data_IF_529977804179
#
_entry.id   IF_529977804179
#
_cell.length_a   1.000
_cell.length_b   1.000
_cell.length_c   1.000
_cell.angle_alpha   90.00
_cell.angle_beta   90.00
_cell.angle_gamma   90.00
#
_symmetry.space_group_name_H-M   'P 1'
#
loop_
_entity.id
_entity.type
_entity.pdbx_description
1 polymer ?
#
# COMPACT_ATOMS: atom_id res chain seq x y z
N UNK A 1 30.59 42.36 -12.15
CA UNK A 1 29.24 41.99 -12.19
C UNK A 1 29.07 40.58 -11.83
N UNK A 2 29.22 40.42 -10.37
CA UNK A 2 29.54 39.26 -9.48
C UNK A 2 28.30 38.34 -10.20
N UNK A 3 28.59 37.46 -10.75
CA UNK A 3 27.75 35.85 -11.21
C UNK A 3 27.01 35.55 -9.89
N UNK A 4 25.58 35.43 -9.90
CA UNK A 4 24.42 34.75 -8.94
C UNK A 4 24.69 32.92 -9.05
N UNK A 5 25.55 32.80 -8.25
CA UNK A 5 25.49 30.88 -8.45
C UNK A 5 23.87 31.04 -7.41
N UNK A 6 23.20 30.61 -8.50
CA UNK A 6 21.73 30.21 -7.84
C UNK A 6 21.97 28.58 -7.55
N UNK A 7 22.18 28.74 -6.07
CA UNK A 7 22.02 27.02 -5.69
C UNK A 7 20.36 26.57 -5.30
N UNK A 8 20.21 25.91 -6.20
CA UNK A 8 18.78 25.67 -5.88
C UNK A 8 18.66 24.43 -5.33
N UNK A 9 18.60 24.80 -4.18
CA UNK A 9 18.83 23.36 -2.85
C UNK A 9 17.30 22.98 -3.03
N UNK A 10 17.10 21.76 -4.17
CA UNK A 10 16.48 20.48 -4.43
C UNK A 10 15.89 20.02 -2.55
N UNK A 11 14.83 20.75 -2.56
CA UNK A 11 13.64 20.15 -1.15
C UNK A 11 14.12 17.80 -1.58
N UNK A 12 14.46 17.68 -0.49
CA UNK A 12 14.58 15.68 -0.96
C UNK A 12 13.35 15.48 -0.97
N UNK A 13 13.07 14.57 -2.10
CA UNK A 13 11.81 13.91 -1.87
C UNK A 13 11.49 13.04 -0.61
N UNK A 14 10.56 12.95 0.06
CA UNK A 14 10.24 12.18 1.45
C UNK A 14 8.97 11.68 1.35
N UNK A 15 8.99 10.31 1.97
CA UNK A 15 7.77 9.49 2.16
C UNK A 15 7.67 9.08 3.55
N UNK A 16 6.49 9.91 4.20
CA UNK A 16 6.64 9.73 6.05
C UNK A 16 5.64 8.15 5.81
N UNK A 17 5.67 7.37 6.80
CA UNK A 17 5.46 5.74 6.83
C UNK A 17 5.15 6.33 8.40
N UNK A 18 4.61 5.02 8.64
CA UNK A 18 4.37 4.60 10.04
C UNK A 18 5.32 2.88 10.09
N UNK A 19 4.83 2.05 11.35
CA UNK A 19 5.43 0.39 11.01
C UNK A 19 5.20 -0.12 9.71
N UNK A 20 6.05 -1.23 9.29
CA UNK A 20 6.53 -1.41 8.10
C UNK A 20 5.43 -3.11 8.63
N UNK A 21 5.59 -3.16 9.72
CA UNK A 21 5.00 -4.71 10.20
C UNK A 21 3.50 -4.40 9.96
N UNK A 22 2.70 -3.38 10.77
CA UNK A 22 1.11 -2.68 10.71
C UNK A 22 0.88 -2.12 9.66
N UNK A 23 1.14 -1.58 8.94
CA UNK A 23 0.66 -0.20 8.60
C UNK A 23 0.50 -0.62 7.25
N UNK A 24 -0.24 -1.27 6.74
CA UNK A 24 -0.80 -1.78 5.21
C UNK A 24 -1.12 -0.12 4.48
N UNK A 25 -1.40 1.15 4.90
CA UNK A 25 -1.35 2.25 4.27
C UNK A 25 -0.55 2.63 3.98
N UNK A 26 0.83 2.62 4.84
CA UNK A 26 2.07 2.66 4.32
C UNK A 26 2.22 1.94 3.56
N UNK A 27 2.35 0.87 3.28
CA UNK A 27 2.91 0.09 2.41
C UNK A 27 2.34 0.01 0.99
N UNK A 28 0.69 0.60 1.03
CA UNK A 28 -0.03 1.00 -0.13
C UNK A 28 0.83 2.20 -1.18
N UNK A 29 1.12 3.50 0.03
CA UNK A 29 2.23 4.30 -0.87
C UNK A 29 3.41 3.99 -1.49
N UNK A 30 4.26 3.28 -0.45
CA UNK A 30 5.80 2.77 -0.46
C UNK A 30 5.54 2.25 -1.32
N UNK A 31 4.67 1.25 -2.05
CA UNK A 31 4.81 0.38 -3.02
C UNK A 31 4.53 1.72 -4.45
N UNK A 32 3.28 2.43 -4.73
CA UNK A 32 3.10 3.53 -5.64
C UNK A 32 4.41 4.40 -5.79
N UNK A 33 4.72 4.47 -4.69
CA UNK A 33 6.18 5.42 -4.88
C UNK A 33 6.99 4.47 -5.77
N UNK A 34 7.63 3.06 -5.09
CA UNK A 34 8.43 2.13 -5.81
C UNK A 34 7.78 2.24 -7.49
N UNK A 35 6.61 1.94 -7.60
CA UNK A 35 6.11 1.26 -9.12
C UNK A 35 6.31 2.45 -9.76
N UNK A 36 6.46 4.04 -9.00
CA UNK A 36 6.30 4.98 -10.22
C UNK A 36 7.71 5.25 -10.41
N UNK A 37 9.08 4.65 -9.98
CA UNK A 37 10.08 5.03 -10.48
C UNK A 37 10.77 6.16 -9.97
N UNK A 38 10.19 6.84 -8.62
CA UNK A 38 10.23 8.17 -7.78
C UNK A 38 11.48 7.28 -6.77
N UNK A 39 12.43 8.53 -6.81
CA UNK A 39 13.49 8.24 -5.62
C UNK A 39 13.01 8.82 -4.33
N UNK A 40 13.08 8.73 -3.15
CA UNK A 40 12.24 8.95 -2.04
C UNK A 40 13.19 8.58 -1.03
N UNK A 41 13.72 9.36 -0.23
CA UNK A 41 14.18 9.15 1.14
C UNK A 41 12.60 8.54 2.22
N UNK A 42 13.28 7.39 3.01
CA UNK A 42 11.93 7.18 4.36
C UNK A 42 12.00 7.96 5.21
N UNK A 43 10.86 8.13 5.90
CA UNK A 43 10.71 9.21 7.37
C UNK A 43 9.93 8.26 7.95
N UNK A 44 10.03 7.65 9.18
CA UNK A 44 9.51 7.18 9.88
C UNK A 44 8.99 7.76 10.78
N UNK A 45 7.25 7.33 11.05
CA UNK A 45 7.02 8.21 12.07
C UNK A 45 6.51 7.26 13.30
N UNK A 46 7.22 7.99 14.52
CA UNK A 46 7.37 6.96 15.46
C UNK A 46 6.07 7.06 16.15
N UNK A 47 5.09 5.64 16.37
CA UNK A 47 3.61 6.06 17.00
C UNK A 47 3.49 6.10 18.33
N UNK A 48 4.32 6.56 19.14
CA UNK A 48 4.39 6.15 20.62
C UNK A 48 4.79 7.52 21.18
N UNK A 49 5.25 8.66 20.56
CA UNK A 49 5.79 9.70 20.76
C UNK A 49 4.96 10.75 20.77
N UNK A 50 4.21 11.23 21.59
CA UNK A 50 3.41 12.39 21.51
C UNK A 50 3.75 13.65 20.91
N UNK A 51 5.35 13.54 21.40
CA UNK A 51 6.18 14.55 21.09
C UNK A 51 6.57 14.88 19.54
N UNK A 52 6.95 13.81 18.95
CA UNK A 52 6.90 13.59 18.06
C UNK A 52 5.96 13.57 16.71
N UNK A 53 5.18 13.21 17.45
CA UNK A 53 3.36 13.57 16.87
C UNK A 53 2.92 14.80 16.64
N UNK A 54 3.39 15.45 18.04
CA UNK A 54 3.36 17.22 17.56
C UNK A 54 4.65 18.04 16.76
N UNK A 55 5.40 17.44 16.60
CA UNK A 55 6.43 17.92 15.72
C UNK A 55 6.05 17.57 14.09
N UNK A 56 5.38 16.34 13.95
CA UNK A 56 4.51 16.09 12.79
C UNK A 56 3.90 17.28 12.48
N UNK A 57 2.67 17.32 13.18
CA UNK A 57 1.45 17.91 13.40
C UNK A 57 1.84 19.75 13.24
N UNK A 58 2.97 20.06 13.02
CA UNK A 58 3.70 21.29 12.60
C UNK A 58 4.26 21.23 11.53
N UNK A 59 4.84 20.03 11.03
CA UNK A 59 5.36 20.07 9.43
C UNK A 59 4.50 20.19 8.37
N UNK A 60 3.59 18.80 8.71
CA UNK A 60 2.54 18.28 7.89
C UNK A 60 1.07 18.50 8.40
N UNK A 61 0.31 19.36 7.07
CA UNK A 61 -0.80 19.22 7.46
C UNK A 61 -1.94 18.44 7.84
N UNK A 62 -1.42 17.04 7.99
CA UNK A 62 -1.99 15.68 8.08
C UNK A 62 -1.38 14.75 8.84
N UNK A 63 -1.69 14.44 9.91
CA UNK A 63 -1.05 13.21 10.68
C UNK A 63 -0.91 11.86 10.09
N UNK A 64 -1.87 11.81 8.80
CA UNK A 64 -1.87 10.61 8.20
C UNK A 64 -0.83 10.05 7.15
N UNK A 65 -0.39 8.92 7.49
CA UNK A 65 0.13 8.16 6.68
C UNK A 65 -0.52 7.61 5.67
N UNK A 66 0.59 7.15 4.60
CA UNK A 66 1.44 7.52 3.43
C UNK A 66 1.25 9.12 3.56
N UNK A 67 2.28 9.74 3.72
CA UNK A 67 2.41 11.23 2.92
C UNK A 67 3.47 11.63 2.35
N UNK A 68 3.47 11.93 1.11
CA UNK A 68 4.51 12.21 0.00
C UNK A 68 5.19 13.64 -0.07
N UNK A 69 5.78 14.24 0.27
CA UNK A 69 7.01 15.74 -0.29
C UNK A 69 7.67 15.26 -1.70
N UNK A 70 7.31 16.10 -2.40
CA UNK A 70 7.75 16.37 -3.54
C UNK A 70 8.39 17.47 -4.19
N UNK A 71 9.19 18.32 -4.59
CA UNK A 71 9.02 19.35 -4.65
C UNK A 71 7.97 20.73 -4.46
N UNK A 72 8.24 20.51 -3.27
CA UNK A 72 7.22 21.41 -2.33
C UNK A 72 5.80 20.98 -2.46
N UNK A 73 5.76 20.49 -2.92
CA UNK A 73 4.11 19.63 -2.64
C UNK A 73 3.93 18.84 -1.79
N UNK A 74 2.87 18.95 -1.41
CA UNK A 74 2.76 17.81 0.23
C UNK A 74 1.63 16.92 -0.05
N UNK A 75 1.65 16.07 -0.52
CA UNK A 75 0.34 14.80 -0.86
C UNK A 75 0.06 13.88 0.16
N UNK A 76 -1.22 13.82 0.77
CA UNK A 76 -1.64 12.80 1.44
C UNK A 76 -2.53 11.83 0.99
N UNK A 77 -2.94 10.73 1.92
CA UNK A 77 -3.93 9.85 1.11
C UNK A 77 -3.39 9.00 -0.23
N UNK A 78 -3.56 7.76 -0.04
CA UNK A 78 -2.71 6.65 -1.05
C UNK A 78 -3.64 7.00 -2.50
N UNK A 79 -5.07 7.32 -2.81
CA UNK A 79 -5.46 7.54 -3.95
C UNK A 79 -4.63 8.55 -4.45
N UNK A 80 -4.72 10.03 -3.61
CA UNK A 80 -4.03 11.13 -3.89
C UNK A 80 -2.62 10.92 -4.10
N UNK A 81 -2.22 10.28 -3.67
CA UNK A 81 -0.48 9.68 -3.69
C UNK A 81 -0.61 9.09 -5.64
N UNK A 82 -1.60 8.14 -5.21
CA UNK A 82 -1.26 7.57 -7.37
C UNK A 82 -1.37 8.39 -8.22
N UNK A 83 -2.92 9.28 -8.02
CA UNK A 83 -2.86 10.20 -9.35
C UNK A 83 -1.53 10.84 -9.16
N UNK A 84 -0.95 11.98 -8.08
CA UNK A 84 0.31 12.73 -8.27
C UNK A 84 1.16 11.91 -9.07
N UNK A 85 1.24 10.69 -8.45
CA UNK A 85 2.80 9.66 -9.01
C UNK A 85 2.35 9.45 -10.76
N UNK A 86 0.59 9.32 -10.75
CA UNK A 86 0.65 9.04 -12.37
C UNK A 86 0.40 9.85 -13.17
N UNK A 87 0.43 11.03 -12.81
CA UNK A 87 0.53 13.02 -13.20
C UNK A 87 2.25 13.19 -13.87
N UNK A 88 2.57 13.06 -12.81
CA UNK A 88 4.66 13.35 -12.50
C UNK A 88 5.24 12.07 -13.25
N UNK A 89 4.45 10.92 -13.18
CA UNK A 89 5.31 9.98 -13.94
C UNK A 89 4.91 9.38 -15.14
N UNK A 90 4.09 9.66 -15.87
CA UNK A 90 2.84 8.84 -16.92
C UNK A 90 3.67 7.91 -17.45
N UNK A 91 4.83 7.14 -17.59
CA UNK A 91 5.18 6.55 -17.97
C UNK A 91 5.45 5.29 -17.27
N UNK A 92 4.92 5.41 -16.09
CA UNK A 92 5.32 4.02 -14.92
C UNK A 92 3.64 3.29 -15.06
N UNK A 93 2.89 3.69 -15.83
CA UNK A 93 1.81 3.12 -16.04
C UNK A 93 0.96 2.55 -14.75
N UNK A 94 0.84 3.58 -13.64
CA UNK A 94 0.17 2.99 -12.43
C UNK A 94 -1.28 3.28 -12.73
N UNK A 95 -1.62 3.81 -13.70
CA UNK A 95 -3.08 3.94 -14.44
C UNK A 95 -2.64 3.27 -15.64
N UNK A 96 -4.20 2.11 -16.26
CA UNK A 96 -4.29 1.70 -17.16
C UNK A 96 -4.23 2.50 -18.51
N UNK A 97 -4.08 2.77 -19.52
CA UNK A 97 -3.97 3.24 -20.54
C UNK A 97 -5.18 3.00 -21.36
N UNK A 98 -5.92 2.57 -21.02
CA UNK A 98 -7.33 2.26 -21.58
C UNK A 98 -8.18 2.90 -21.16
N UNK A 99 -9.24 3.55 -21.84
CA UNK A 99 -10.11 4.65 -20.59
C UNK A 99 -10.89 3.68 -19.87
N UNK A 100 -11.78 2.53 -20.22
CA UNK A 100 -12.55 1.80 -19.44
C UNK A 100 -11.89 1.20 -18.64
N UNK A 101 -10.39 0.61 -18.71
CA UNK A 101 -9.91 -0.44 -18.14
C UNK A 101 -9.21 1.00 -16.45
N UNK A 102 -9.00 1.99 -17.25
CA UNK A 102 -8.37 2.90 -15.98
C UNK A 102 -9.61 3.64 -14.84
N UNK A 103 -11.24 3.26 -15.80
CA UNK A 103 -11.83 3.88 -14.84
C UNK A 103 -12.21 2.34 -14.02
N UNK A 104 -11.97 1.29 -14.69
CA UNK A 104 -12.45 0.31 -13.91
C UNK A 104 -11.43 0.04 -12.53
N UNK A 105 -10.40 0.28 -13.01
CA UNK A 105 -8.83 0.25 -11.87
C UNK A 105 -9.68 1.56 -10.62
N UNK A 106 -9.27 2.83 -10.79
CA UNK A 106 -10.00 3.66 -10.17
C UNK A 106 -11.16 3.59 -9.54
N UNK A 107 -12.16 2.19 -9.99
CA UNK A 107 -13.06 2.05 -9.05
C UNK A 107 -13.09 1.39 -8.07
N UNK A 108 -12.31 0.13 -8.85
CA UNK A 108 -11.61 -0.88 -7.46
C UNK A 108 -10.62 -0.49 -6.57
N UNK A 109 -10.10 0.47 -6.74
CA UNK A 109 -9.05 0.91 -5.76
C UNK A 109 -9.76 2.00 -4.66
N UNK A 110 -10.96 2.43 -5.48
CA UNK A 110 -11.60 3.46 -4.44
C UNK A 110 -12.53 2.63 -3.40
N UNK A 111 -13.15 1.53 -3.63
CA UNK A 111 -13.54 0.02 -2.96
C UNK A 111 -12.46 -0.36 -1.92
N UNK A 112 -10.97 -0.45 -2.53
CA UNK A 112 -10.48 -1.15 -1.29
C UNK A 112 -10.41 0.23 -0.60
N UNK A 113 -10.16 0.86 -0.50
CA UNK A 113 -10.00 2.22 0.15
C UNK A 113 -11.13 2.52 1.11
N UNK A 114 -11.85 2.66 0.87
CA UNK A 114 -13.36 2.95 1.79
C UNK A 114 -14.01 1.73 2.11
N UNK A 115 -13.60 0.59 1.74
CA UNK A 115 -14.42 -0.51 2.09
C UNK A 115 -13.86 -1.48 2.99
N UNK A 116 -14.05 -2.50 2.75
CA UNK A 116 -13.89 -3.76 3.55
C UNK A 116 -13.34 -3.93 5.15
N UNK A 117 -13.73 -3.29 5.88
CA UNK A 117 -13.76 -2.75 7.09
C UNK A 117 -13.91 -4.17 8.21
N UNK A 118 -14.67 -5.15 7.73
CA UNK A 118 -14.76 -6.01 8.41
C UNK A 118 -13.68 -6.89 8.27
N UNK A 119 -12.94 -6.96 7.21
CA UNK A 119 -11.81 -7.89 6.61
C UNK A 119 -10.37 -6.66 7.41
N UNK A 120 -10.23 -5.77 7.33
CA UNK A 120 -8.99 -4.75 8.27
C UNK A 120 -9.37 -4.91 9.49
N UNK A 121 -10.39 -5.06 9.92
CA UNK A 121 -10.50 -5.54 11.33
C UNK A 121 -10.05 -6.90 11.91
N UNK A 122 -10.38 -8.40 11.27
CA UNK A 122 -10.74 -9.46 11.61
C UNK A 122 -9.45 -9.86 11.04
N UNK A 123 -8.61 -9.46 10.38
CA UNK A 123 -7.12 -9.67 10.03
C UNK A 123 -6.19 -8.65 9.79
N UNK A 124 -6.05 -7.80 10.72
CA UNK A 124 -4.72 -6.67 10.54
C UNK A 124 -3.79 -7.33 10.14
N UNK A 125 -3.33 -6.72 9.10
CA UNK A 125 -2.08 -6.59 8.78
C UNK A 125 -0.49 -6.56 9.68
N UNK A 126 -0.23 -7.84 9.48
CA UNK A 126 0.67 -8.64 10.49
C UNK A 126 1.99 -9.44 9.84
N UNK A 127 2.84 -8.90 9.37
CA UNK A 127 4.08 -9.58 8.50
C UNK A 127 4.80 -10.25 9.07
N UNK A 128 4.87 -10.33 10.43
CA UNK A 128 5.99 -11.36 11.20
C UNK A 128 5.03 -12.16 11.84
N UNK A 129 3.43 -12.30 11.82
CA UNK A 129 2.86 -13.17 12.37
C UNK A 129 1.91 -13.93 11.39
N UNK A 130 2.06 -15.52 12.05
CA UNK A 130 1.55 -17.01 11.21
C UNK A 130 0.22 -17.48 12.14
N UNK A 131 -1.26 -17.32 11.61
CA UNK A 131 -1.96 -18.08 12.19
C UNK A 131 -2.49 -19.34 11.49
N UNK A 132 -2.11 -20.24 11.26
CA UNK A 132 -2.81 -21.04 10.49
C UNK A 132 -4.19 -22.11 11.03
N UNK A 133 -4.88 -22.35 10.40
CA UNK A 133 -6.37 -22.54 11.04
C UNK A 133 -7.20 -21.38 11.64
N UNK A 134 -7.16 -19.97 10.88
CA UNK A 134 -7.63 -18.74 11.54
C UNK A 134 -9.09 -19.05 11.47
N UNK A 135 -9.83 -19.02 12.31
CA UNK A 135 -11.31 -19.00 12.09
C UNK A 135 -11.80 -17.09 11.37
N UNK A 136 -12.10 -17.04 10.34
CA UNK A 136 -12.38 -16.18 9.98
C UNK A 136 -13.97 -15.82 9.80
N UNK A 137 -14.56 -14.43 11.05
CA UNK A 137 -15.92 -14.14 11.31
C UNK A 137 -16.56 -13.74 9.93
N UNK A 138 -17.60 -14.27 10.00
CA UNK A 138 -19.17 -14.19 8.61
C UNK A 138 -18.72 -13.06 8.15
N UNK A 139 -19.06 -11.88 8.64
CA UNK A 139 -18.74 -10.20 8.11
C UNK A 139 -17.47 -10.18 7.23
N UNK A 140 -16.33 -10.56 7.76
CA UNK A 140 -14.80 -11.02 7.03
C UNK A 140 -15.19 -11.75 5.57
N UNK A 141 -15.89 -12.28 6.00
CA UNK A 141 -15.73 -13.79 4.97
C UNK A 141 -16.52 -12.83 3.79
N UNK A 142 -17.43 -12.29 3.40
CA UNK A 142 -18.11 -11.65 2.92
C UNK A 142 -17.12 -10.62 2.60
N UNK A 143 -16.02 -9.71 2.92
CA UNK A 143 -15.55 -9.06 2.48
C UNK A 143 -14.12 -9.45 1.77
N UNK A 144 -14.03 -10.76 2.33
CA UNK A 144 -12.85 -11.67 1.61
C UNK A 144 -13.54 -12.34 0.10
N UNK A 145 -14.30 -12.67 -0.13
CA UNK A 145 -15.66 -13.34 -0.84
C UNK A 145 -15.12 -12.16 -2.20
N UNK A 146 -16.14 -10.68 -1.74
CA UNK A 146 -16.00 -9.63 -2.63
C UNK A 146 -14.37 -9.38 -3.12
N UNK A 147 -13.12 -9.25 -2.67
CA UNK A 147 -12.19 -9.15 -2.89
C UNK A 147 -11.10 -10.41 -4.06
N UNK A 148 -11.74 -11.36 -3.52
CA UNK A 148 -11.92 -12.61 -4.91
C UNK A 148 -12.52 -12.44 -6.18
N UNK A 149 -13.89 -12.12 -5.73
CA UNK A 149 -14.55 -11.52 -7.11
C UNK A 149 -13.88 -10.69 -7.84
N UNK A 150 -13.55 -9.52 -7.11
CA UNK A 150 -12.61 -8.51 -8.20
C UNK A 150 -11.58 -8.89 -8.42
N UNK A 151 -10.73 -9.98 -8.00
CA UNK A 151 -9.40 -10.10 -8.66
C UNK A 151 -9.68 -11.11 -9.82
N UNK A 152 -11.02 -12.14 -9.50
CA UNK A 152 -11.36 -12.83 -10.79
C UNK A 152 -11.50 -12.07 -12.10
N UNK A 153 -12.53 -11.33 -11.74
CA UNK A 153 -13.15 -10.39 -13.00
C UNK A 153 -11.62 -9.90 -13.66
N UNK A 154 -10.91 -8.71 -13.02
CA UNK A 154 -9.67 -8.35 -13.37
C UNK A 154 -9.15 -8.74 -14.14
N UNK A 155 -8.54 -10.53 -13.13
CA UNK A 155 -7.85 -11.46 -14.10
C UNK A 155 -8.37 -11.79 -15.07
N UNK A 156 -9.65 -12.36 -15.40
CA UNK A 156 -10.29 -12.84 -16.86
C UNK A 156 -10.02 -11.60 -17.63
N UNK A 157 -10.36 -10.64 -16.86
CA UNK A 157 -11.16 -9.38 -18.02
C UNK A 157 -9.63 -8.96 -18.87
N UNK A 158 -8.39 -8.70 -17.97
CA UNK A 158 -7.43 -7.95 -18.80
C UNK A 158 -6.29 -9.09 -18.75
N UNK A 159 -6.54 -10.27 -18.54
CA UNK A 159 -5.54 -11.17 -19.08
C UNK A 159 -4.33 -11.83 -18.15
N UNK A 160 -4.41 -11.07 -17.07
CA UNK A 160 -3.14 -11.07 -15.93
C UNK A 160 -1.82 -10.99 -16.61
N UNK A 161 -0.88 -10.93 -16.09
CA UNK A 161 -0.15 -12.05 -15.03
C UNK A 161 -0.71 -10.68 -13.19
N UNK A 162 -1.00 -9.36 -13.94
CA UNK A 162 -1.42 -8.19 -12.54
C UNK A 162 -2.82 -8.37 -12.69
N UNK A 163 -3.84 -7.69 -11.82
CA UNK A 163 -4.97 -7.49 -11.82
C UNK A 163 -5.36 -6.20 -13.59
N UNK A 164 -4.64 -5.66 -13.91
CA UNK A 164 -5.07 -4.77 -15.59
C UNK A 164 -4.01 -5.38 -16.26
N UNK A 165 -3.78 -6.76 -16.54
CA UNK A 165 -2.40 -7.35 -17.49
C UNK A 165 -0.78 -6.92 -16.83
N UNK A 166 -1.10 -5.49 -16.98
CA UNK A 166 0.48 -5.01 -16.53
C UNK A 166 0.15 -4.30 -14.90
N UNK A 167 1.43 -4.28 -14.38
CA UNK A 167 1.36 -3.94 -12.93
C UNK A 167 0.95 -2.55 -13.08
N UNK A 168 -0.18 -2.23 -11.59
CA UNK A 168 -0.61 -1.02 -11.75
C UNK A 168 -1.00 -0.64 -10.65
N UNK A 169 -1.34 0.82 -10.27
CA UNK A 169 -1.91 1.19 -8.70
C UNK A 169 -3.24 0.31 -8.06
N UNK A 170 -3.55 -0.53 -8.41
CA UNK A 170 -4.79 -1.83 -7.96
C UNK A 170 -3.36 -2.91 -7.25
N UNK A 171 -2.72 -3.29 -7.71
CA UNK A 171 -2.18 -3.88 -7.37
C UNK A 171 -1.21 -3.88 -5.89
N UNK A 172 -0.92 -2.40 -6.14
CA UNK A 172 -0.34 -1.81 -4.71
C UNK A 172 -2.00 -1.73 -3.59
N UNK A 173 -2.85 -1.05 -4.40
CA UNK A 173 -3.72 -0.79 -3.24
C UNK A 173 -4.21 -2.29 -2.65
N UNK A 174 -4.45 -3.43 -3.44
CA UNK A 174 -4.69 -4.82 -2.51
C UNK A 174 -3.61 -5.59 -2.34
N UNK A 175 -2.22 -5.34 -2.70
CA UNK A 175 -1.29 -6.27 -1.85
C UNK A 175 -1.54 -6.35 -0.29
N UNK A 176 -1.50 -5.55 0.55
CA UNK A 176 -1.86 -5.60 2.21
C UNK A 176 -2.96 -6.97 1.91
N UNK A 177 -3.83 -7.17 0.98
CA UNK A 177 -4.90 -8.36 1.16
C UNK A 177 -3.96 -9.70 0.78
N UNK A 178 -3.08 -9.45 -0.05
CA UNK A 178 -2.56 -10.79 -0.17
C UNK A 178 -1.79 -11.03 0.77
N UNK A 179 -0.80 -10.11 1.77
CA UNK A 179 -0.39 -10.61 3.09
C UNK A 179 -1.07 -11.30 4.24
N UNK A 180 -2.12 -10.57 4.48
CA UNK A 180 -3.41 -10.98 5.26
C UNK A 180 -3.68 -12.05 4.95
N UNK A 181 -4.07 -12.86 3.93
CA UNK A 181 -4.63 -14.10 3.33
C UNK A 181 -3.60 -15.28 4.05
N UNK A 182 -2.36 -14.99 3.64
CA UNK A 182 -1.07 -15.13 3.97
C UNK A 182 -1.25 -16.07 5.29
N UNK A 183 -0.87 -14.66 5.98
CA UNK A 183 -0.50 -14.30 7.74
C UNK A 183 -1.96 -15.16 8.26
N UNK A 184 -3.01 -15.33 7.92
CA UNK A 184 -4.14 -15.93 9.09
C UNK A 184 -4.27 -16.93 7.75
N UNK A 185 -3.51 -17.28 7.02
CA UNK A 185 -3.76 -19.03 6.50
C UNK A 185 -4.77 -18.92 5.42
N UNK A 186 -5.82 -17.90 4.82
CA UNK A 186 -7.06 -17.71 4.31
C UNK A 186 -6.89 -18.48 2.54
N UNK A 187 -7.81 -19.04 2.31
CA UNK A 187 -7.52 -20.40 1.27
C UNK A 187 -8.20 -19.12 0.12
N UNK A 188 -7.17 -19.43 -0.98
CA UNK A 188 -7.61 -18.43 -2.15
C UNK A 188 -8.27 -20.13 -3.21
N UNK A 189 -9.21 -19.55 -3.46
CA UNK A 189 -9.80 -21.42 -4.02
C UNK A 189 -9.45 -21.36 -5.33
N UNK A 190 -9.29 -20.03 -6.20
CA UNK A 190 -8.63 -20.17 -7.78
C UNK A 190 -7.74 -19.56 -7.73
N UNK A 191 -6.87 -20.33 -8.78
CA UNK A 191 -5.93 -20.45 -9.76
C UNK A 191 -5.32 -19.22 -10.04
N UNK A 192 -5.72 -18.90 -10.43
CA UNK A 192 -5.60 -17.35 -11.09
C UNK A 192 -5.30 -16.40 -9.52
N UNK A 193 -5.89 -16.08 -8.74
CA UNK A 193 -5.90 -15.29 -7.44
C UNK A 193 -4.59 -15.89 -6.21
N UNK A 194 -4.49 -17.04 -6.73
CA UNK A 194 -3.41 -17.53 -6.03
C UNK A 194 -1.71 -17.15 -6.26
N UNK A 195 -2.46 -17.76 -8.03
CA UNK A 195 -0.90 -17.38 -8.55
C UNK A 195 -0.74 -15.52 -8.60
N UNK A 196 -1.86 -14.82 -8.56
CA UNK A 196 -1.33 -13.07 -8.45
C UNK A 196 -1.02 -13.32 -6.73
N UNK A 197 -1.28 -13.60 -5.90
CA UNK A 197 -0.99 -13.36 -4.78
C UNK A 197 0.59 -13.71 -4.57
N UNK A 198 0.56 -15.04 -5.25
CA UNK A 198 2.48 -15.41 -5.02
C UNK A 198 2.87 -14.25 -5.94
N UNK A 199 2.73 -14.08 -6.54
CA UNK A 199 3.39 -12.86 -7.48
C UNK A 199 3.47 -11.37 -6.47
N UNK A 200 2.37 -10.88 -5.88
CA UNK A 200 2.56 -10.28 -5.04
C UNK A 200 3.71 -10.29 -4.31
N UNK A 201 3.75 -11.32 -4.01
CA UNK A 201 4.42 -11.78 -2.38
C UNK A 201 6.05 -11.80 -2.75
N UNK A 202 5.95 -11.65 -3.95
CA UNK A 202 7.20 -12.39 -4.72
C UNK A 202 7.93 -11.01 -5.04
N UNK A 203 7.06 -9.88 -5.11
CA UNK A 203 7.87 -8.89 -5.64
C UNK A 203 9.04 -8.61 -5.23
N UNK A 204 10.17 -7.87 -5.56
CA UNK A 204 10.95 -7.55 -4.88
C UNK A 204 11.18 -6.76 -3.94
N UNK A 205 10.41 -5.26 -4.23
CA UNK A 205 9.93 -4.50 -3.25
C UNK A 205 8.69 -4.99 -2.00
N UNK A 206 8.38 -5.90 -2.14
CA UNK A 206 7.34 -7.06 -1.45
C UNK A 206 8.71 -7.18 -0.36
N UNK A 207 9.57 -8.15 -1.20
CA UNK A 207 10.45 -8.61 -0.27
C UNK A 207 11.26 -8.04 0.81
N UNK A 208 11.55 -6.75 0.06
CA UNK A 208 12.34 -5.38 0.45
C UNK A 208 11.55 -5.16 2.20
N UNK A 209 10.34 -4.89 1.57
CA UNK A 209 9.38 -4.47 2.86
C UNK A 209 9.47 -5.39 4.04
N UNK A 210 8.87 -6.26 3.53
CA UNK A 210 9.01 -7.43 4.53
C UNK A 210 10.15 -8.03 5.05
N UNK A 211 11.28 -7.59 4.66
CA UNK A 211 12.60 -8.31 4.85
C UNK A 211 12.71 -6.84 6.46
N UNK A 212 12.19 -5.45 5.96
CA UNK A 212 12.39 -4.46 6.60
C UNK A 212 11.86 -4.64 8.00
N UNK A 213 10.66 -5.20 7.74
CA UNK A 213 9.57 -5.24 8.80
C UNK A 213 10.00 -6.56 9.55
N UNK A 214 10.21 -7.16 9.38
CA UNK A 214 11.75 -8.52 10.17
C UNK A 214 12.27 -7.61 11.34
N UNK A 215 12.65 -6.73 10.94
CA UNK A 215 14.00 -5.97 11.83
C UNK A 215 13.53 -5.10 12.89
N UNK A 216 12.01 -4.89 12.28
CA UNK A 216 11.46 -3.92 13.29
C UNK A 216 11.38 -4.21 15.24
N UNK A 217 12.00 -3.58 15.86
CA UNK A 217 12.25 -3.93 17.54
C UNK A 217 10.72 -4.98 18.15
N UNK A 218 9.38 -4.46 18.14
CA UNK A 218 8.58 -4.81 18.76
C UNK A 218 7.47 -5.12 18.19
N UNK A 219 6.59 -6.17 18.79
CA UNK A 219 5.47 -6.21 18.63
C UNK A 219 4.50 -5.23 18.96
N UNK A 220 3.52 -4.23 18.56
CA UNK A 220 2.53 -3.64 19.05
C UNK A 220 1.57 -4.29 20.04
N UNK A 221 1.47 -4.64 21.29
CA UNK A 221 0.76 -5.72 22.34
C UNK A 221 -0.76 -5.15 21.77
N UNK A 222 -1.06 -4.30 21.63
CA UNK A 222 -2.70 -4.16 21.51
C UNK A 222 -3.04 -4.39 19.85
N UNK A 223 -2.22 -5.15 19.06
CA UNK A 223 -2.71 -5.49 17.96
C UNK A 223 -2.55 -6.80 17.82
N UNK A 224 -1.30 -7.26 18.56
CA UNK A 224 -1.56 -8.75 19.09
C UNK A 224 -1.96 -9.21 20.37
N UNK A 225 -2.95 -8.63 21.02
CA UNK A 225 -3.73 -9.03 22.20
C UNK A 225 -5.19 -9.53 21.47
N UNK A 226 -5.99 -8.99 19.99
CA UNK A 226 -6.84 -9.48 19.94
C UNK A 226 -7.58 -11.02 19.54
N UNK A 227 -6.60 -11.68 19.76
CA UNK A 227 -5.84 -13.55 18.68
C UNK A 227 -6.41 -14.46 20.41
#
# INVERSE_FOLDING_TARGET
MPRSTDTSTTTPTTLTISSKNYSSWSLRGWLLARFSGLEFDELMMATDDADARAEILLLAPSILVPCLRHQGVTVWDTLAIAEYLHEIKPQAGLLPADRAARAHCRAICGEMHSGFVSLRSALPMNLKGSYPGFKVWSRAQSDIQRVLAIWQECLATYGGPYLFGERSMADAMYAPVATRLRTYDVAVPDAASRDWCARILALPEMQEWTAAALLEPEAIDELEAEF
#
